data_IF_463497010172
#
_entry.id   IF_463497010172
#
_cell.length_a   1.000
_cell.length_b   1.000
_cell.length_c   1.000
_cell.angle_alpha   90.00
_cell.angle_beta   90.00
_cell.angle_gamma   90.00
#
_symmetry.space_group_name_H-M   'P 1'
#
loop_
_entity.id
_entity.type
_entity.pdbx_description
1 polymer ?
#
# COMPACT_ATOMS: atom_id res chain seq x y z
N UNK A 1 -6.24 10.69 3.46
CA UNK A 1 -7.05 10.57 1.71
C UNK A 1 -5.48 10.18 0.90
N UNK A 2 -6.19 9.14 0.06
CA UNK A 2 -4.83 8.59 -1.13
C UNK A 2 -5.28 9.25 -2.35
N UNK A 3 -4.32 9.69 -3.07
CA UNK A 3 -4.10 10.53 -4.63
C UNK A 3 -3.55 9.24 -5.60
N UNK A 4 -4.81 9.19 -6.67
CA UNK A 4 -3.75 8.50 -7.93
C UNK A 4 -3.37 6.75 -7.34
N UNK A 5 -4.14 6.56 -6.39
CA UNK A 5 -3.68 5.08 -6.13
C UNK A 5 -4.10 3.87 -7.15
N UNK A 6 -2.96 3.46 -7.06
CA UNK A 6 -1.89 2.24 -7.93
C UNK A 6 -2.91 0.85 -7.33
N UNK A 7 -2.84 0.89 -5.94
CA UNK A 7 -2.97 -0.83 -5.56
C UNK A 7 -2.87 -0.60 -4.37
N UNK A 8 -3.33 -1.61 -3.18
CA UNK A 8 -3.60 -1.63 -1.64
C UNK A 8 -3.67 -3.01 -1.47
N UNK A 9 -3.35 -3.15 -0.05
CA UNK A 9 -3.66 -4.34 0.69
C UNK A 9 -3.93 -4.14 2.26
N UNK A 10 -5.46 -4.39 2.69
CA UNK A 10 -5.18 -4.40 4.14
C UNK A 10 -5.85 -5.79 4.70
N UNK A 11 -4.95 -6.24 5.75
CA UNK A 11 -5.35 -7.19 6.60
C UNK A 11 -6.75 -7.27 6.96
N UNK A 12 -7.42 -7.67 8.00
CA UNK A 12 -8.33 -8.06 8.33
C UNK A 12 -8.69 -7.12 9.37
N UNK A 13 -9.81 -6.43 8.73
CA UNK A 13 -10.38 -4.89 8.96
C UNK A 13 -11.36 -5.40 10.38
N UNK A 14 -10.84 -4.64 10.95
CA UNK A 14 -11.51 -4.68 12.72
C UNK A 14 -12.78 -3.64 12.89
N UNK A 15 -13.90 -3.89 13.41
CA UNK A 15 -14.58 -2.28 13.81
C UNK A 15 -13.53 -1.68 14.75
N UNK A 16 -13.44 -0.27 14.85
CA UNK A 16 -12.87 0.67 15.57
C UNK A 16 -11.32 0.44 15.55
N UNK A 17 -10.80 0.30 14.46
CA UNK A 17 -8.90 -0.23 13.94
C UNK A 17 -8.49 1.19 14.18
N UNK A 18 -7.56 1.13 15.04
CA UNK A 18 -6.92 2.42 15.60
C UNK A 18 -5.38 2.76 14.60
N UNK A 19 -5.43 3.31 14.08
CA UNK A 19 -3.83 3.46 12.94
C UNK A 19 -3.19 4.41 14.10
N UNK A 20 -1.72 3.62 14.27
CA UNK A 20 -0.48 4.22 14.78
C UNK A 20 0.24 4.95 14.24
N UNK A 21 0.48 4.56 12.85
CA UNK A 21 1.28 5.12 12.03
C UNK A 21 1.23 4.86 10.88
N UNK A 22 1.30 6.30 9.45
CA UNK A 22 1.55 6.00 8.22
C UNK A 22 3.01 6.78 8.01
N UNK A 23 3.73 5.98 7.12
CA UNK A 23 5.26 6.03 7.05
C UNK A 23 5.88 5.82 5.36
N UNK A 24 5.97 6.14 4.43
CA UNK A 24 6.71 6.03 3.13
C UNK A 24 7.62 5.15 3.32
N UNK A 25 8.03 4.28 2.21
CA UNK A 25 9.01 3.07 2.34
C UNK A 25 9.19 2.74 0.37
N UNK A 26 10.44 2.65 0.24
CA UNK A 26 10.94 2.61 -1.15
C UNK A 26 10.59 1.34 -1.89
N UNK A 27 9.85 1.31 -3.12
CA UNK A 27 9.60 0.47 -4.24
C UNK A 27 10.14 -1.15 -4.25
N UNK A 28 11.74 -1.23 -3.71
CA UNK A 28 12.27 -2.45 -3.82
C UNK A 28 11.76 -2.73 -2.40
N UNK A 29 11.72 -2.21 -1.14
CA UNK A 29 11.09 -2.68 -0.29
C UNK A 29 9.74 -3.31 -0.38
N UNK A 30 8.69 -2.92 -0.61
CA UNK A 30 7.54 -3.65 -1.35
C UNK A 30 7.37 -4.91 -1.94
N UNK A 31 8.52 -5.03 -3.07
CA UNK A 31 8.75 -6.15 -3.91
C UNK A 31 9.55 -7.28 -2.92
N UNK A 32 9.96 -6.77 -2.35
CA UNK A 32 10.69 -7.89 -1.60
C UNK A 32 10.00 -8.16 -0.03
N UNK A 33 8.97 -7.19 0.46
CA UNK A 33 8.34 -7.19 1.66
C UNK A 33 6.69 -8.04 1.16
N UNK A 34 6.95 -7.92 -0.13
CA UNK A 34 5.23 -8.50 -0.48
C UNK A 34 5.72 -9.64 -1.61
N UNK A 35 6.66 -10.48 -1.72
CA UNK A 35 6.98 -11.23 -3.03
C UNK A 35 5.85 -12.64 -2.97
N UNK A 36 5.39 -13.20 -1.36
CA UNK A 36 4.64 -14.28 -1.59
C UNK A 36 3.50 -13.61 -1.85
N UNK A 37 2.69 -12.76 -1.42
CA UNK A 37 1.59 -12.05 -2.18
C UNK A 37 1.63 -11.57 -3.50
N UNK A 38 2.59 -10.87 -4.17
CA UNK A 38 2.83 -11.14 -4.99
C UNK A 38 2.86 -12.12 -6.15
N UNK A 39 3.70 -13.01 -5.67
CA UNK A 39 3.55 -14.20 -6.23
C UNK A 39 1.92 -15.14 -6.59
N UNK A 40 1.49 -15.14 -5.55
CA UNK A 40 0.06 -15.57 -5.61
C UNK A 40 -1.11 -15.03 -6.23
N UNK A 41 -0.97 -13.75 -6.31
CA UNK A 41 -2.03 -13.17 -7.25
C UNK A 41 -1.35 -12.56 -8.43
N UNK A 42 -0.33 -13.37 -9.15
CA UNK A 42 0.37 -12.77 -10.16
C UNK A 42 0.00 -13.43 -11.73
N UNK A 43 -0.82 -14.59 -11.48
CA UNK A 43 -1.88 -15.24 -11.83
C UNK A 43 -3.48 -14.42 -12.33
N UNK A 44 -3.57 -14.01 -11.23
CA UNK A 44 -4.88 -13.12 -11.20
C UNK A 44 -4.88 -11.61 -12.16
N UNK A 45 -3.14 -11.43 -12.13
CA UNK A 45 -3.27 -9.85 -13.08
C UNK A 45 -2.83 -8.65 -11.68
N UNK A 46 -2.82 -9.43 -10.69
CA UNK A 46 -2.55 -8.29 -9.47
C UNK A 46 -1.40 -7.98 -8.93
N UNK A 47 -0.58 -7.26 -8.79
CA UNK A 47 -1.15 -5.82 -8.55
C UNK A 47 -1.13 -5.26 -10.24
N UNK A 48 -0.59 -5.29 -11.36
CA UNK A 48 -0.58 -5.59 -12.62
C UNK A 48 -0.28 -6.55 -13.43
N UNK A 49 -0.48 -6.61 -14.22
CA UNK A 49 0.48 -7.96 -15.70
C UNK A 49 1.71 -7.11 -15.53
N UNK A 50 2.57 -8.34 -15.57
CA UNK A 50 4.23 -7.93 -15.36
C UNK A 50 4.94 -9.15 -15.75
N UNK A 51 5.68 -9.33 -16.24
CA UNK A 51 6.73 -10.66 -16.41
C UNK A 51 7.73 -10.92 -15.76
N UNK A 52 8.42 -9.73 -14.54
CA UNK A 52 9.15 -9.70 -14.30
C UNK A 52 8.91 -8.97 -12.87
N UNK A 53 9.40 -8.91 -11.74
CA UNK A 53 9.50 -7.85 -10.87
C UNK A 53 10.21 -6.58 -11.01
N UNK A 54 11.18 -6.69 -12.08
CA UNK A 54 12.19 -5.79 -11.99
C UNK A 54 10.99 -4.49 -13.15
N UNK A 55 10.20 -5.50 -14.49
CA UNK A 55 9.91 -4.54 -15.40
C UNK A 55 8.29 -3.77 -14.08
N UNK A 56 7.72 -4.34 -13.11
CA UNK A 56 6.69 -4.22 -11.98
C UNK A 56 7.41 -2.71 -11.26
N UNK A 57 8.62 -2.78 -10.72
CA UNK A 57 9.66 -1.81 -10.07
C UNK A 57 9.73 -0.68 -11.03
N UNK A 58 10.29 -0.79 -12.19
CA UNK A 58 9.97 0.33 -12.72
C UNK A 58 9.12 1.59 -12.91
N UNK A 59 7.78 0.20 -13.64
CA UNK A 59 6.65 1.09 -13.50
C UNK A 59 6.08 1.58 -11.98
N UNK A 60 6.34 1.10 -11.62
CA UNK A 60 6.23 2.09 -10.09
C UNK A 60 6.81 3.12 -9.43
N UNK A 61 8.31 3.06 -9.97
CA UNK A 61 9.14 3.95 -9.64
C UNK A 61 8.65 5.48 -10.84
N UNK A 62 8.95 4.86 -12.02
CA UNK A 62 8.59 5.46 -13.12
C UNK A 62 7.30 6.69 -13.18
N UNK A 63 6.11 5.60 -12.78
CA UNK A 63 5.44 6.34 -12.32
C UNK A 63 5.16 7.47 -11.23
N UNK A 64 6.13 7.43 -10.09
CA UNK A 64 6.24 8.13 -9.52
C UNK A 64 5.43 7.65 -7.88
N UNK A 65 5.25 6.52 -7.79
CA UNK A 65 4.19 5.60 -6.83
C UNK A 65 4.81 5.92 -5.70
N UNK A 66 4.82 5.81 -4.52
CA UNK A 66 5.05 5.42 -2.71
C UNK A 66 4.24 4.20 -2.43
N UNK A 67 5.57 3.72 -1.67
CA UNK A 67 5.06 2.65 -1.10
C UNK A 67 4.66 2.79 0.72
N UNK A 68 3.13 3.29 0.62
CA UNK A 68 2.99 3.67 2.36
C UNK A 68 2.38 2.87 2.98
N UNK A 69 3.17 2.73 4.18
CA UNK A 69 2.21 1.70 4.64
C UNK A 69 2.26 1.87 5.98
N UNK A 70 0.69 1.44 6.29
CA UNK A 70 -0.19 1.42 7.29
C UNK A 70 -0.01 0.89 8.82
N UNK A 71 0.22 1.21 9.82
CA UNK A 71 0.45 0.50 10.83
C UNK A 71 -0.41 0.83 11.85
N UNK A 72 -1.04 -0.59 12.30
CA UNK A 72 -2.39 0.07 13.58
C UNK A 72 -1.29 -0.40 14.74
N UNK A 73 -2.28 0.60 15.83
CA UNK A 73 -2.34 -0.11 17.49
C UNK A 73 -3.19 -1.04 17.59
N UNK A 74 -4.41 -1.25 16.58
CA UNK A 74 -5.59 -2.46 16.65
C UNK A 74 -6.08 -2.36 15.17
N UNK A 75 -6.37 -3.65 15.00
CA UNK A 75 -7.32 -4.02 13.51
C UNK A 75 -6.53 -3.93 12.33
N UNK A 76 -6.42 -3.05 11.69
CA UNK A 76 -6.11 -3.08 9.87
C UNK A 76 -4.99 -2.48 9.83
N UNK A 77 -3.60 -3.73 9.73
CA UNK A 77 -2.24 -3.42 8.72
C UNK A 77 -2.35 -3.29 7.60
N UNK A 78 -1.38 -2.69 6.89
CA UNK A 78 -1.62 -2.89 5.20
C UNK A 78 -0.47 -1.55 4.97
N UNK A 79 -0.88 -1.27 3.15
CA UNK A 79 0.10 -0.56 2.68
C UNK A 79 -0.74 -0.01 1.59
N UNK A 80 -0.57 0.79 1.11
CA UNK A 80 -1.18 1.60 -0.24
C UNK A 80 0.27 2.07 -1.15
N UNK A 81 -0.34 1.34 -2.60
CA UNK A 81 0.89 2.19 -3.65
C UNK A 81 -0.03 3.45 -4.22
N UNK A 82 0.08 4.71 -4.09
CA UNK A 82 -0.24 5.77 -4.34
C UNK A 82 0.73 6.94 -4.67
N UNK A 83 0.25 7.66 -5.64
CA UNK A 83 1.50 9.10 -6.06
C UNK A 83 1.27 10.11 -4.15
N UNK A 84 0.18 10.22 -4.13
CA UNK A 84 0.39 10.98 -2.93
C UNK A 84 -0.57 10.51 -1.81
N UNK A 85 -0.68 11.13 -0.66
CA UNK A 85 -1.28 11.39 0.57
C UNK A 85 -1.49 12.05 1.42
N UNK A 86 -2.97 12.44 1.71
CA UNK A 86 -2.59 14.01 3.01
C UNK A 86 -3.61 12.93 4.58
N UNK A 87 -3.11 13.71 5.33
CA UNK A 87 -3.76 13.22 6.73
C UNK A 87 -5.22 13.67 7.09
N UNK A 88 -6.50 13.63 7.20
CA UNK A 88 -7.23 14.76 7.44
C UNK A 88 -7.77 14.05 8.94
N UNK A 89 -7.46 14.95 9.65
CA UNK A 89 -8.07 14.94 10.97
C UNK A 89 -9.55 15.33 11.21
N UNK A 90 -10.40 14.56 11.67
CA UNK A 90 -11.94 14.93 11.72
C UNK A 90 -12.02 15.79 12.91
N UNK A 91 -12.03 16.55 13.64
CA UNK A 91 -12.54 17.16 14.76
C UNK A 91 -14.25 16.48 14.96
N UNK A 92 -14.17 15.63 15.78
CA UNK A 92 -15.15 15.05 16.46
C UNK A 92 -15.72 16.53 17.57
N UNK A 93 -16.91 16.76 17.13
CA UNK A 93 -17.69 18.02 17.60
C UNK A 93 -18.69 17.54 18.91
N UNK A 94 -18.40 17.41 20.21
CA UNK A 94 -18.35 17.50 21.34
C UNK A 94 -20.12 17.88 21.68
#
# INVERSE_FOLDING_TARGET
MFTEVFNHFFEHQLKGSIILEIYESDIPKFIKGNSELLRKQKSSGWPMMYDSDDEMEQTLIEGGYKYIIIMSAYGMNGWVLAKNYEIIARKIKE
#
